data_IF_578910459239
#
_entry.id   IF_578910459239
#
_cell.length_a   1.000
_cell.length_b   1.000
_cell.length_c   1.000
_cell.angle_alpha   90.00
_cell.angle_beta   90.00
_cell.angle_gamma   90.00
#
_symmetry.space_group_name_H-M   'P 1'
#
loop_
_entity.id
_entity.type
_entity.pdbx_description
1 polymer ?
#
# COMPACT_ATOMS: atom_id res chain seq x y z
N UNK A 1 -33.21 -1.04 40.90
CA UNK A 1 -32.55 -0.46 39.30
C UNK A 1 -32.34 -0.83 38.26
N UNK A 2 -32.93 -1.80 37.45
CA UNK A 2 -32.13 -2.30 36.45
C UNK A 2 -32.95 -1.76 34.82
N UNK A 3 -31.60 -2.53 33.83
CA UNK A 3 -32.16 -2.37 32.52
C UNK A 3 -33.89 -2.13 32.16
N UNK A 4 -34.15 -1.46 31.16
CA UNK A 4 -35.95 -1.13 30.88
C UNK A 4 -36.98 -2.29 30.30
N UNK A 5 -35.77 -3.44 30.20
CA UNK A 5 -36.59 -4.51 30.11
C UNK A 5 -36.54 -5.62 31.55
N UNK A 6 -36.24 -5.03 32.69
CA UNK A 6 -35.75 -6.01 33.72
C UNK A 6 -34.50 -7.11 33.22
N UNK A 7 -33.72 -7.24 32.25
CA UNK A 7 -33.30 -8.15 31.79
C UNK A 7 -31.61 -8.10 32.87
N UNK A 8 -31.54 -9.29 34.11
CA UNK A 8 -30.33 -9.08 35.01
C UNK A 8 -29.02 -9.13 33.94
N UNK A 9 -29.20 -10.45 33.18
CA UNK A 9 -27.93 -10.43 32.70
C UNK A 9 -26.97 -9.63 31.69
N UNK A 10 -28.15 -8.24 30.85
CA UNK A 10 -28.11 -7.14 30.65
C UNK A 10 -27.05 -6.16 31.66
N UNK A 11 -27.79 -6.07 32.60
CA UNK A 11 -27.59 -5.41 34.44
C UNK A 11 -25.83 -5.88 34.52
N UNK A 12 -25.77 -6.86 34.51
CA UNK A 12 -24.94 -7.82 35.43
C UNK A 12 -23.51 -8.23 34.85
N UNK A 13 -23.33 -8.10 33.67
CA UNK A 13 -22.52 -9.19 32.85
C UNK A 13 -22.23 -8.48 31.48
N UNK A 14 -23.22 -7.76 30.52
CA UNK A 14 -22.69 -6.78 29.46
C UNK A 14 -21.29 -6.33 29.49
N UNK A 15 -21.42 -5.32 30.03
CA UNK A 15 -19.70 -4.49 30.30
C UNK A 15 -18.66 -5.39 30.47
N UNK A 16 -18.51 -6.61 31.03
CA UNK A 16 -17.60 -7.38 31.14
C UNK A 16 -17.55 -8.30 29.88
N UNK A 17 -18.49 -8.87 29.31
CA UNK A 17 -18.39 -9.49 28.04
C UNK A 17 -17.76 -8.32 27.13
N UNK A 18 -18.62 -7.34 26.92
CA UNK A 18 -18.33 -6.37 25.93
C UNK A 18 -16.19 -6.15 25.85
N UNK A 19 -15.76 -5.75 26.97
CA UNK A 19 -14.50 -5.80 27.42
C UNK A 19 -13.83 -6.43 26.82
N UNK A 20 -14.30 -7.93 27.65
CA UNK A 20 -13.97 -9.11 27.05
C UNK A 20 -13.76 -9.17 25.17
N UNK A 21 -14.58 -9.30 24.83
CA UNK A 21 -14.53 -9.40 23.16
C UNK A 21 -13.28 -8.49 22.95
N UNK A 22 -13.53 -7.03 23.13
CA UNK A 22 -12.28 -6.16 22.41
C UNK A 22 -11.38 -6.58 22.94
N UNK A 23 -10.71 -6.98 23.97
CA UNK A 23 -9.28 -7.21 24.37
C UNK A 23 -9.11 -8.92 23.84
N UNK A 24 -9.96 -9.40 23.78
CA UNK A 24 -9.17 -10.69 22.89
C UNK A 24 -9.07 -10.43 21.37
N UNK A 25 -9.68 -9.74 20.26
CA UNK A 25 -9.80 -9.06 19.02
C UNK A 25 -8.45 -8.33 19.19
N UNK A 26 -7.95 -7.62 20.11
CA UNK A 26 -6.38 -7.08 19.81
C UNK A 26 -5.55 -8.38 20.02
N UNK A 27 -5.72 -9.30 20.77
CA UNK A 27 -4.81 -10.45 21.15
C UNK A 27 -4.91 -11.62 19.71
N UNK A 28 -5.92 -11.50 18.80
CA UNK A 28 -5.99 -12.20 17.47
C UNK A 28 -4.57 -12.16 17.05
N UNK A 29 -4.16 -10.77 17.01
CA UNK A 29 -2.92 -11.02 16.14
C UNK A 29 -1.56 -11.71 16.29
N UNK A 30 -1.17 -12.67 15.43
CA UNK A 30 0.00 -12.79 16.00
C UNK A 30 1.22 -12.27 16.11
N UNK A 31 1.56 -10.96 17.18
CA UNK A 31 2.52 -10.39 17.08
C UNK A 31 4.19 -11.27 16.60
N UNK A 32 4.34 -12.21 17.23
CA UNK A 32 5.10 -12.89 16.67
C UNK A 32 5.57 -13.36 15.19
N UNK A 33 4.17 -13.20 14.65
CA UNK A 33 4.10 -13.39 12.96
C UNK A 33 4.97 -12.45 12.69
N UNK A 34 4.26 -11.53 12.82
CA UNK A 34 4.13 -9.79 12.37
C UNK A 34 5.79 -9.20 12.40
N UNK A 35 6.44 -9.93 14.26
CA UNK A 35 8.01 -9.86 14.47
C UNK A 35 8.99 -10.64 13.59
N UNK A 36 8.36 -11.65 13.22
CA UNK A 36 9.18 -12.63 12.05
C UNK A 36 9.10 -12.09 10.74
N UNK A 37 8.07 -11.75 10.33
CA UNK A 37 7.98 -10.66 9.05
C UNK A 37 8.81 -9.53 9.01
N UNK A 38 8.52 -8.62 10.14
CA UNK A 38 9.80 -7.25 10.02
C UNK A 38 10.98 -7.74 9.94
N UNK A 39 11.57 -8.82 10.96
CA UNK A 39 12.93 -9.15 10.64
C UNK A 39 13.43 -9.61 9.31
N UNK A 40 12.30 -10.77 8.97
CA UNK A 40 12.66 -10.95 7.05
C UNK A 40 12.97 -10.12 6.38
N UNK A 41 11.75 -8.85 6.48
CA UNK A 41 11.61 -7.76 5.38
C UNK A 41 13.39 -6.72 5.83
N UNK A 42 13.71 -6.72 6.76
CA UNK A 42 14.91 -5.80 7.55
C UNK A 42 16.17 -6.90 6.73
N UNK A 43 16.15 -7.87 6.83
CA UNK A 43 17.15 -8.75 6.37
C UNK A 43 17.48 -8.40 5.02
N UNK A 44 15.98 -8.77 4.16
CA UNK A 44 15.99 -8.16 2.62
C UNK A 44 16.59 -6.97 2.16
N UNK A 45 16.19 -6.23 2.79
CA UNK A 45 16.19 -4.67 2.89
C UNK A 45 18.08 -3.93 3.34
N UNK A 46 18.61 -4.93 4.28
CA UNK A 46 20.08 -4.87 4.56
C UNK A 46 20.49 -5.89 3.28
N UNK A 47 20.26 -6.64 3.21
CA UNK A 47 20.90 -7.78 2.01
C UNK A 47 21.44 -6.77 0.75
N UNK A 48 20.11 -6.33 -0.31
CA UNK A 48 20.08 -5.08 -0.97
C UNK A 48 21.27 -3.95 -0.49
N UNK A 49 20.92 -3.43 0.12
CA UNK A 49 22.27 -2.46 0.59
C UNK A 49 23.65 -3.15 0.72
N UNK A 50 23.75 -4.03 0.91
CA UNK A 50 25.07 -4.77 0.50
C UNK A 50 25.50 -4.67 -0.75
N UNK A 51 24.27 -5.53 -1.21
CA UNK A 51 25.14 -5.43 -2.65
C UNK A 51 25.49 -4.16 -3.74
N UNK A 52 24.25 -3.27 -3.50
CA UNK A 52 24.54 -1.71 -3.83
C UNK A 52 26.11 -1.29 -3.51
N UNK A 53 26.34 -1.54 -2.13
CA UNK A 53 27.64 -1.09 -1.70
C UNK A 53 28.88 -1.81 -2.35
N UNK A 54 28.71 -3.20 -2.64
CA UNK A 54 29.89 -4.34 -3.76
C UNK A 54 29.84 -3.57 -4.79
N UNK A 55 29.03 -2.97 -5.41
CA UNK A 55 28.44 -2.81 -6.77
C UNK A 55 28.86 -1.42 -7.01
N UNK A 56 28.87 -0.38 -6.24
CA UNK A 56 29.86 0.81 -5.79
C UNK A 56 31.18 0.77 -5.72
N UNK A 57 31.85 -0.48 -5.24
CA UNK A 57 32.79 -0.37 -5.13
C UNK A 57 33.65 -1.12 -5.89
N UNK A 58 33.15 -1.75 -6.82
CA UNK A 58 33.65 -2.40 -7.86
C UNK A 58 33.74 -1.19 -9.27
N UNK A 59 32.32 -0.35 -9.39
CA UNK A 59 32.08 0.53 -10.16
C UNK A 59 33.34 1.19 -9.77
N UNK A 60 33.72 1.95 -8.59
CA UNK A 60 35.09 3.16 -8.34
C UNK A 60 36.22 2.02 -8.77
N UNK A 61 36.78 1.04 -8.38
CA UNK A 61 37.45 0.26 -8.90
C UNK A 61 37.98 0.25 -10.22
N UNK A 62 36.86 0.31 -10.89
CA UNK A 62 36.55 0.08 -12.23
C UNK A 62 37.41 1.56 -12.95
N UNK A 63 36.68 2.59 -12.70
CA UNK A 63 37.08 3.97 -12.62
C UNK A 63 38.64 4.04 -12.69
N UNK A 64 38.94 3.80 -11.49
CA UNK A 64 40.54 4.35 -11.20
C UNK A 64 41.48 3.41 -12.17
N UNK A 65 41.25 2.61 -12.25
CA UNK A 65 41.60 1.56 -13.71
C UNK A 65 41.79 2.12 -14.54
N UNK A 66 40.82 2.51 -15.15
CA UNK A 66 40.48 3.54 -16.36
C UNK A 66 41.37 4.61 -16.19
N UNK A 67 41.36 5.25 -15.19
CA UNK A 67 42.41 6.39 -15.25
C UNK A 67 43.44 6.25 -15.11
N UNK A 68 43.93 5.35 -14.59
CA UNK A 68 45.44 4.96 -14.45
C UNK A 68 45.78 4.35 -16.09
N UNK A 69 45.13 3.81 -16.66
CA UNK A 69 45.22 3.29 -17.77
C UNK A 69 45.50 4.69 -19.33
N UNK A 70 44.67 5.56 -18.60
CA UNK A 70 44.54 7.01 -19.60
C UNK A 70 45.50 7.54 -19.57
N UNK A 71 46.16 7.87 -18.13
CA UNK A 71 47.57 8.58 -17.81
C UNK A 71 48.48 7.73 -18.34
N UNK A 72 48.79 6.39 -18.57
CA UNK A 72 49.53 5.64 -18.98
C UNK A 72 49.96 5.66 -20.46
N UNK A 73 48.77 5.72 -21.28
CA UNK A 73 48.68 6.15 -22.81
C UNK A 73 48.65 7.84 -22.92
N UNK A 74 48.75 8.74 -22.07
CA UNK A 74 48.78 10.09 -21.90
C UNK A 74 50.08 10.50 -22.32
N UNK A 75 51.25 9.46 -21.07
CA UNK A 75 52.25 9.16 -20.63
C UNK A 75 53.29 9.11 -22.25
N UNK A 76 52.73 7.89 -22.86
CA UNK A 76 53.53 7.01 -23.83
C UNK A 76 53.37 8.00 -24.81
N UNK A 77 51.84 8.96 -25.35
CA UNK A 77 51.63 9.92 -26.38
C UNK A 77 52.88 10.86 -26.08
N UNK A 78 52.50 11.33 -25.02
CA UNK A 78 53.81 12.51 -24.65
C UNK A 78 55.49 11.91 -24.68
N UNK A 79 55.68 10.98 -24.62
CA UNK A 79 57.25 10.13 -24.78
C UNK A 79 57.82 10.35 -26.63
N UNK A 80 56.12 9.39 -27.08
CA UNK A 80 56.61 10.13 -28.80
C UNK A 80 56.72 11.06 -29.40
N UNK A 81 56.50 12.23 -28.49
CA UNK A 81 55.83 13.21 -29.56
C UNK A 81 57.84 14.24 -29.11
N UNK A 82 58.10 13.44 -28.04
CA UNK A 82 59.41 14.06 -27.71
C UNK A 82 60.43 13.40 -28.62
N UNK A 83 60.28 11.71 -28.47
CA UNK A 83 61.50 11.25 -29.26
C UNK A 83 60.78 11.93 -30.81
N UNK A 84 59.53 11.81 -31.68
CA UNK A 84 59.62 12.60 -32.91
C UNK A 84 60.28 14.17 -32.55
N UNK A 85 60.33 15.23 -31.60
CA UNK A 85 60.78 16.28 -31.79
C UNK A 85 62.32 16.28 -32.04
N UNK A 86 63.25 15.22 -31.51
CA UNK A 86 64.58 15.25 -31.11
C UNK A 86 64.97 14.38 -32.69
N UNK A 87 63.77 13.65 -33.38
CA UNK A 87 64.13 13.12 -34.76
C UNK A 87 64.70 14.26 -35.84
N UNK A 88 63.14 15.60 -35.41
CA UNK A 88 63.01 16.47 -36.60
C UNK A 88 63.73 17.75 -35.80
N UNK A 89 64.18 17.54 -34.92
CA UNK A 89 65.57 18.57 -34.25
C UNK A 89 67.08 18.14 -35.33
N UNK A 90 67.04 16.76 -35.59
CA UNK A 90 68.16 15.99 -36.40
C UNK A 90 68.37 16.30 -38.16
N UNK A 91 66.95 17.20 -38.09
CA UNK A 91 66.80 17.22 -39.53
C UNK A 91 66.88 18.68 -39.76
N UNK A 92 65.71 19.62 -38.74
CA UNK A 92 66.27 20.87 -39.38
C UNK A 92 67.94 21.48 -39.03
N UNK A 93 68.40 20.68 -38.60
CA UNK A 93 70.33 21.10 -39.05
C UNK A 93 70.67 21.11 -40.54
N UNK A 94 70.04 20.50 -41.38
CA UNK A 94 70.36 20.32 -42.69
C UNK A 94 69.62 21.53 -43.67
N UNK A 95 68.49 22.13 -43.14
CA UNK A 95 67.75 22.49 -43.95
C UNK A 95 67.67 24.59 -43.46
N UNK A 96 69.29 24.64 -43.10
CA UNK A 96 69.73 25.93 -42.77
C UNK A 96 69.94 26.80 -43.90
N UNK A 97 69.78 26.34 -45.11
CA UNK A 97 70.65 27.07 -46.15
C UNK A 97 70.13 26.39 -47.30
N UNK A 98 68.51 27.29 -47.82
CA UNK A 98 68.07 27.51 -48.90
C UNK A 98 66.95 28.66 -48.39
N UNK A 99 66.82 29.66 -49.18
CA UNK A 99 66.44 30.64 -50.10
C UNK A 99 64.61 30.92 -49.58
N UNK A 100 64.27 31.76 -49.05
CA UNK A 100 64.00 33.11 -49.72
C UNK A 100 63.51 33.06 -50.96
N UNK A 101 62.05 32.48 -51.27
CA UNK A 101 61.12 32.96 -51.98
C UNK A 101 59.49 32.66 -51.82
N UNK A 102 58.45 33.93 -52.32
CA UNK A 102 57.33 33.50 -51.96
C UNK A 102 56.45 34.29 -50.93
N UNK A 103 56.88 35.33 -50.56
CA UNK A 103 55.61 35.97 -50.19
C UNK A 103 54.68 36.08 -51.72
N UNK A 104 53.40 36.27 -51.79
CA UNK A 104 52.26 36.62 -51.90
C UNK A 104 50.65 35.93 -52.15
N UNK A 105 49.74 36.54 -51.48
CA UNK A 105 48.31 36.20 -51.64
C UNK A 105 47.56 35.68 -51.12
N UNK A 106 46.53 35.88 -50.55
CA UNK A 106 46.14 36.73 -50.24
C UNK A 106 44.63 36.33 -49.57
N UNK A 107 44.35 36.72 -48.49
CA UNK A 107 42.78 36.80 -48.09
C UNK A 107 41.72 36.85 -48.92
N UNK A 108 40.66 35.77 -48.95
CA UNK A 108 39.54 36.17 -49.07
C UNK A 108 38.40 35.55 -48.64
N UNK A 109 37.80 35.34 -47.37
CA UNK A 109 36.15 34.46 -47.26
C UNK A 109 35.66 33.60 -47.73
N UNK A 110 35.56 32.93 -46.20
CA UNK A 110 34.31 32.94 -45.90
C UNK A 110 33.01 32.54 -45.77
N UNK A 111 32.57 31.25 -45.67
CA UNK A 111 31.20 31.06 -45.77
C UNK A 111 30.64 30.27 -46.24
N UNK A 112 30.75 28.80 -46.06
CA UNK A 112 30.01 27.57 -46.81
C UNK A 112 30.41 26.08 -45.73
N UNK A 113 29.93 26.65 -44.80
CA UNK A 113 29.82 24.92 -43.99
C UNK A 113 28.64 25.22 -42.89
N UNK A 114 27.61 25.33 -43.25
CA UNK A 114 26.58 25.76 -42.50
C UNK A 114 24.90 25.13 -42.63
N UNK A 115 24.70 24.31 -43.91
CA UNK A 115 23.33 23.50 -44.45
C UNK A 115 23.10 22.49 -44.48
N UNK A 116 23.85 21.14 -43.86
CA UNK A 116 23.63 19.82 -43.91
C UNK A 116 22.94 19.69 -42.88
N UNK A 117 22.36 20.02 -42.01
CA UNK A 117 21.72 19.61 -40.69
C UNK A 117 19.86 20.58 -40.19
N UNK A 118 19.45 20.18 -41.78
CA UNK A 118 17.84 20.22 -41.70
C UNK A 118 17.00 19.61 -42.49
N UNK A 119 17.33 18.70 -43.28
CA UNK A 119 16.22 17.63 -43.75
C UNK A 119 16.52 15.93 -43.31
N UNK A 120 15.95 16.07 -42.47
CA UNK A 120 15.63 14.43 -42.11
C UNK A 120 14.41 14.56 -41.27
N UNK A 121 13.73 15.05 -40.96
CA UNK A 121 12.47 15.14 -40.09
C UNK A 121 11.19 15.46 -40.98
N UNK A 122 10.79 13.71 -40.88
CA UNK A 122 8.81 13.33 -41.38
C UNK A 122 9.45 12.91 -42.70
N UNK A 123 9.02 11.54 -42.46
CA UNK A 123 8.40 10.61 -42.95
C UNK A 123 8.25 9.68 -42.33
N UNK A 124 7.11 8.85 -41.79
CA UNK A 124 6.91 7.84 -40.99
C UNK A 124 5.63 8.13 -39.64
N UNK A 125 4.53 7.83 -39.66
CA UNK A 125 3.75 7.58 -38.77
C UNK A 125 2.31 7.40 -39.41
N UNK A 126 1.84 6.43 -39.93
CA UNK A 126 0.52 5.40 -40.40
C UNK A 126 -0.11 4.84 -39.71
N UNK A 127 -1.53 5.77 -39.22
CA UNK A 127 -2.44 4.96 -39.45
C UNK A 127 -2.86 3.86 -38.60
N UNK A 128 -3.45 4.02 -37.60
CA UNK A 128 -4.81 3.00 -37.00
C UNK A 128 -5.80 3.95 -36.36
N UNK A 129 -6.98 4.06 -36.59
CA UNK A 129 -8.04 3.02 -37.22
C UNK A 129 -9.69 2.83 -36.45
N UNK A 130 -10.24 3.99 -36.14
CA UNK A 130 -11.49 4.08 -35.64
C UNK A 130 -12.13 3.47 -34.45
N UNK A 131 -12.30 3.99 -33.91
CA UNK A 131 -14.30 3.93 -33.32
C UNK A 131 -15.00 4.28 -32.30
N UNK A 132 -16.50 4.80 -32.25
CA UNK A 132 -16.92 4.85 -31.20
C UNK A 132 -17.21 5.77 -30.16
N UNK A 133 -18.18 6.61 -30.56
CA UNK A 133 -19.14 7.08 -29.00
C UNK A 133 -20.07 6.17 -28.83
N UNK A 134 -19.95 5.60 -27.25
CA UNK A 134 -20.82 5.50 -26.71
C UNK A 134 -21.09 5.50 -25.23
N UNK A 135 -22.03 5.54 -25.06
CA UNK A 135 -22.52 6.08 -23.56
C UNK A 135 -22.03 4.95 -22.34
N UNK A 136 -21.51 5.13 -21.58
CA UNK A 136 -21.97 4.27 -20.28
C UNK A 136 -22.08 5.40 -19.16
N UNK A 137 -22.93 5.90 -17.90
CA UNK A 137 -22.54 5.82 -16.81
C UNK A 137 -21.72 4.94 -16.01
N UNK A 138 -20.46 4.84 -15.89
CA UNK A 138 -19.66 3.92 -14.91
C UNK A 138 -19.00 4.96 -14.35
N UNK A 139 -20.21 5.21 -12.88
CA UNK A 139 -19.83 5.61 -11.56
C UNK A 139 -18.34 5.73 -11.34
N UNK A 140 -17.83 6.54 -11.48
CA UNK A 140 -16.33 6.16 -10.40
C UNK A 140 -16.89 6.69 -9.23
N UNK A 141 -17.04 5.19 -8.73
CA UNK A 141 -16.96 5.09 -7.06
C UNK A 141 -15.26 5.28 -6.35
N UNK A 142 -15.41 6.38 -6.35
CA UNK A 142 -14.22 7.25 -5.40
C UNK A 142 -13.89 5.81 -3.96
N UNK A 143 -12.68 5.30 -3.88
CA UNK A 143 -12.30 4.79 -3.03
C UNK A 143 -12.63 4.84 -1.38
N UNK A 144 -12.99 6.10 -0.92
CA UNK A 144 -13.64 6.68 -0.18
C UNK A 144 -14.82 6.39 0.08
N UNK A 145 -15.68 5.65 -0.47
CA UNK A 145 -16.90 5.06 -0.01
C UNK A 145 -16.91 3.50 0.02
N UNK A 146 -15.45 3.05 0.54
CA UNK A 146 -15.49 1.33 0.60
C UNK A 146 -15.53 1.18 2.37
N UNK A 147 -16.01 2.02 3.32
CA UNK A 147 -15.96 1.24 4.46
C UNK A 147 -16.70 2.46 5.78
N UNK A 148 -17.83 2.95 4.94
CA UNK A 148 -18.75 3.82 6.10
C UNK A 148 -19.61 2.96 6.72
N UNK A 149 -19.41 2.41 8.24
CA UNK A 149 -20.46 1.60 9.10
C UNK A 149 -21.50 2.77 8.42
N UNK A 150 -22.98 2.52 8.29
CA UNK A 150 -23.93 2.97 8.75
C UNK A 150 -24.59 3.86 9.28
N UNK A 151 -23.57 4.69 9.64
CA UNK A 151 -23.69 5.71 10.66
C UNK A 151 -25.32 6.31 10.62
N UNK A 152 -25.93 6.79 9.64
CA UNK A 152 -27.31 6.99 10.30
C UNK A 152 -28.25 6.29 10.65
N UNK A 153 -27.85 4.73 10.28
CA UNK A 153 -28.60 3.91 11.04
C UNK A 153 -28.36 3.57 12.80
N UNK A 154 -27.08 3.90 12.89
CA UNK A 154 -26.71 3.69 14.43
C UNK A 154 -27.48 5.34 15.12
N UNK A 155 -27.50 6.50 14.52
CA UNK A 155 -28.08 7.34 14.68
C UNK A 155 -29.54 7.23 15.05
N UNK A 156 -30.58 6.54 14.19
CA UNK A 156 -31.63 6.17 14.56
C UNK A 156 -32.21 5.38 15.35
N UNK A 157 -31.34 4.09 15.59
CA UNK A 157 -31.46 3.08 16.34
C UNK A 157 -31.26 3.76 17.74
N UNK A 158 -29.93 4.48 18.01
CA UNK A 158 -29.76 5.36 19.06
C UNK A 158 -30.82 6.10 19.88
N UNK A 159 -32.29 6.42 18.92
CA UNK A 159 -32.75 7.13 19.88
C UNK A 159 -34.33 6.26 19.33
N UNK A 160 -34.40 4.85 19.39
CA UNK A 160 -35.54 3.52 19.45
C UNK A 160 -35.60 3.11 20.63
N UNK A 161 -36.94 2.11 20.38
CA UNK A 161 -36.83 1.55 21.43
C UNK A 161 -35.55 0.62 22.44
N UNK A 162 -35.85 0.08 23.40
CA UNK A 162 -35.11 -0.87 23.90
C UNK A 162 -34.62 -1.90 23.17
N UNK A 163 -35.86 -2.62 22.93
CA UNK A 163 -35.68 -3.36 21.37
C UNK A 163 -35.08 -3.40 20.89
N UNK A 164 -35.24 -2.41 20.15
CA UNK A 164 -34.33 -2.27 18.57
C UNK A 164 -33.09 -1.96 18.57
N UNK A 165 -32.88 -1.14 20.05
CA UNK A 165 -30.92 -1.18 20.28
C UNK A 165 -30.22 -2.57 20.81
N UNK A 166 -31.13 -3.49 21.19
CA UNK A 166 -30.80 -4.70 21.47
C UNK A 166 -30.57 -5.65 20.29
N UNK A 167 -31.41 -5.49 19.39
CA UNK A 167 -31.61 -6.44 18.32
C UNK A 167 -30.88 -5.69 17.13
N UNK A 168 -30.51 -4.71 17.08
CA UNK A 168 -29.55 -4.32 15.81
C UNK A 168 -27.96 -4.77 16.94
N UNK A 169 -27.79 -4.33 18.32
CA UNK A 169 -26.82 -5.09 18.80
C UNK A 169 -26.27 -6.40 18.21
N UNK A 170 -27.51 -7.42 18.56
CA UNK A 170 -27.30 -8.61 18.62
C UNK A 170 -27.06 -8.95 17.08
N UNK A 171 -28.10 -7.97 16.05
CA UNK A 171 -27.72 -8.66 14.82
C UNK A 171 -25.84 -8.34 13.91
N UNK A 172 -25.36 -7.29 14.62
CA UNK A 172 -23.80 -6.78 14.34
C UNK A 172 -23.41 -7.93 14.56
N UNK A 173 -23.19 -8.21 15.93
CA UNK A 173 -22.50 -9.52 16.47
C UNK A 173 -22.67 -10.61 16.05
N UNK A 174 -24.10 -11.61 15.77
CA UNK A 174 -24.10 -12.28 14.73
C UNK A 174 -23.36 -12.31 13.27
N UNK A 175 -23.51 -10.80 12.57
CA UNK A 175 -22.79 -10.95 10.71
C UNK A 175 -21.82 -10.70 11.35
N UNK A 176 -20.88 -10.39 12.16
CA UNK A 176 -19.30 -10.55 12.69
C UNK A 176 -19.02 -12.12 12.95
N UNK A 177 -19.83 -12.91 13.48
CA UNK A 177 -19.67 -14.35 13.53
C UNK A 177 -19.36 -14.69 12.24
N UNK A 178 -20.32 -14.27 11.67
CA UNK A 178 -20.33 -15.18 10.09
C UNK A 178 -19.30 -14.76 9.36
N UNK A 179 -19.04 -13.39 9.27
CA UNK A 179 -17.77 -12.99 8.41
C UNK A 179 -16.51 -13.86 9.46
N UNK A 180 -16.55 -13.82 10.55
CA UNK A 180 -15.25 -14.55 11.23
C UNK A 180 -14.77 -16.03 10.82
N UNK A 181 -16.75 -16.10 10.32
CA UNK A 181 -16.41 -18.05 9.93
C UNK A 181 -15.70 -18.28 8.51
N UNK A 182 -15.83 -17.02 7.87
CA UNK A 182 -14.94 -17.14 6.46
C UNK A 182 -13.37 -17.60 6.62
N UNK A 183 -12.87 -18.26 5.50
CA UNK A 183 -11.24 -18.14 4.96
C UNK A 183 -10.74 -17.25 5.62
N UNK A 184 -9.78 -17.42 6.74
CA UNK A 184 -9.06 -16.26 7.29
C UNK A 184 -7.63 -17.05 7.47
N UNK A 185 -7.40 -17.39 6.60
CA UNK A 185 -6.36 -18.47 6.77
C UNK A 185 -5.22 -17.42 5.72
N UNK A 186 -5.32 -16.74 5.23
CA UNK A 186 -4.40 -15.28 4.94
C UNK A 186 -4.23 -14.13 5.83
N UNK A 187 -5.04 -14.39 6.95
CA UNK A 187 -4.99 -13.36 8.01
C UNK A 187 -3.37 -14.06 8.97
N UNK A 188 -2.56 -13.14 9.69
CA UNK A 188 -1.75 -13.29 10.86
C UNK A 188 -2.22 -13.72 11.77
N UNK A 189 -3.91 -14.22 11.79
CA UNK A 189 -4.46 -14.74 13.44
C UNK A 189 -4.26 -15.92 13.74
N UNK A 190 -3.88 -15.76 15.48
CA UNK A 190 -4.37 -16.85 16.17
C UNK A 190 -5.36 -17.67 15.81
N UNK A 191 -5.79 -19.01 15.56
CA UNK A 191 -7.02 -19.65 15.03
C UNK A 191 -7.72 -19.93 16.31
N UNK A 192 -7.16 -20.17 17.67
CA UNK A 192 -7.83 -20.13 19.11
C UNK A 192 -8.41 -19.09 19.68
N UNK A 193 -7.53 -18.08 19.21
CA UNK A 193 -8.49 -16.59 19.59
C UNK A 193 -9.37 -16.21 18.79
N UNK A 194 -9.23 -16.40 17.71
CA UNK A 194 -10.54 -16.33 16.58
C UNK A 194 -11.39 -16.78 17.15
N UNK A 195 -11.69 -17.97 17.62
CA UNK A 195 -12.37 -19.14 18.25
C UNK A 195 -12.92 -18.60 19.62
N UNK A 196 -12.19 -18.15 20.08
CA UNK A 196 -12.63 -17.06 21.89
C UNK A 196 -13.63 -16.29 21.32
N UNK A 197 -13.08 -15.10 20.18
CA UNK A 197 -13.51 -13.85 19.65
C UNK A 197 -15.18 -14.67 19.15
N UNK A 198 -15.30 -15.45 18.55
CA UNK A 198 -16.60 -16.01 17.93
C UNK A 198 -17.42 -16.65 19.39
N UNK A 199 -17.00 -17.32 19.78
CA UNK A 199 -17.62 -17.47 21.19
C UNK A 199 -18.39 -16.56 22.11
N UNK A 200 -17.46 -15.57 22.46
CA UNK A 200 -17.96 -14.46 23.46
C UNK A 200 -18.94 -14.19 22.28
N UNK A 201 -18.85 -13.60 21.17
CA UNK A 201 -19.58 -12.52 20.58
C UNK A 201 -21.16 -13.47 20.49
N UNK A 202 -20.92 -14.98 19.78
CA UNK A 202 -22.33 -15.67 19.95
C UNK A 202 -23.01 -15.74 20.82
N UNK A 203 -22.20 -16.12 22.23
CA UNK A 203 -22.93 -15.55 23.37
C UNK A 203 -23.21 -14.36 23.90
N UNK A 204 -22.85 -13.20 23.19
CA UNK A 204 -23.02 -11.95 23.65
C UNK A 204 -24.41 -11.73 22.90
N UNK A 205 -24.68 -12.04 22.06
CA UNK A 205 -25.53 -11.88 20.81
C UNK A 205 -27.17 -12.88 21.64
N UNK A 206 -26.80 -14.16 21.63
CA UNK A 206 -27.70 -15.07 22.56
C UNK A 206 -28.47 -14.43 23.43
N UNK A 207 -27.36 -13.62 24.39
CA UNK A 207 -28.12 -13.41 25.57
C UNK A 207 -28.87 -11.94 25.31
N UNK A 208 -28.58 -10.92 24.44
CA UNK A 208 -29.12 -9.71 24.14
C UNK A 208 -30.75 -10.32 23.31
N UNK A 209 -30.55 -11.23 22.85
CA UNK A 209 -31.69 -12.00 22.42
C UNK A 209 -32.97 -12.09 23.08
N UNK A 210 -32.01 -13.06 24.31
CA UNK A 210 -33.32 -13.70 25.73
C UNK A 210 -33.43 -12.29 26.56
N UNK A 211 -32.81 -11.17 26.64
CA UNK A 211 -33.56 -10.01 26.99
C UNK A 211 -34.62 -9.46 26.29
N UNK A 212 -34.71 -9.76 25.12
CA UNK A 212 -36.38 -9.19 24.20
C UNK A 212 -37.35 -9.84 24.86
N UNK A 213 -38.31 -9.06 24.66
CA UNK A 213 -39.78 -9.88 24.82
C UNK A 213 -40.28 -10.42 23.50
N UNK A 214 -40.53 -9.80 22.22
CA UNK A 214 -40.45 -10.49 21.19
C UNK A 214 -39.12 -11.10 20.40
N UNK A 215 -39.23 -12.31 19.82
CA UNK A 215 -37.84 -12.86 18.99
C UNK A 215 -37.63 -12.82 18.09
N UNK A 216 -38.32 -12.11 17.42
CA UNK A 216 -38.66 -11.96 16.03
C UNK A 216 -38.30 -10.59 15.10
N UNK A 217 -37.71 -9.82 16.11
CA UNK A 217 -37.74 -8.25 15.61
C UNK A 217 -37.14 -8.89 13.75
N UNK A 218 -37.34 -7.36 13.15
CA UNK A 218 -37.01 -7.59 11.33
C UNK A 218 -35.35 -7.22 11.14
N UNK A 219 -34.79 -8.04 10.87
CA UNK A 219 -33.59 -7.92 10.51
C UNK A 219 -33.23 -6.88 9.67
N UNK A 220 -32.06 -5.50 9.87
CA UNK A 220 -31.99 -4.90 9.19
C UNK A 220 -31.10 -5.35 8.19
N UNK A 221 -31.74 -4.87 6.55
CA UNK A 221 -31.24 -5.54 5.45
C UNK A 221 -30.19 -4.28 4.65
N UNK A 222 -29.99 -3.23 5.71
CA UNK A 222 -28.79 -2.29 5.90
C UNK A 222 -27.71 -2.76 6.04
N UNK A 223 -27.39 -3.50 7.70
CA UNK A 223 -26.26 -4.12 8.44
C UNK A 223 -26.34 -5.13 7.11
N UNK A 224 -27.18 -6.35 6.75
CA UNK A 224 -26.60 -6.98 5.69
C UNK A 224 -25.88 -6.58 5.02
N UNK A 225 -26.48 -5.38 3.88
CA UNK A 225 -25.56 -4.73 2.67
C UNK A 225 -24.82 -4.80 2.82
N UNK A 226 -24.17 -4.36 4.30
CA UNK A 226 -23.08 -3.55 4.76
C UNK A 226 -21.96 -4.84 5.10
N UNK A 227 -22.30 -5.85 5.88
CA UNK A 227 -21.12 -6.92 5.81
C UNK A 227 -21.10 -7.30 4.66
N UNK A 228 -22.19 -7.79 3.80
CA UNK A 228 -21.88 -7.90 2.17
C UNK A 228 -20.87 -7.13 1.94
N UNK A 229 -20.65 -6.15 1.71
CA UNK A 229 -19.61 -5.52 1.19
C UNK A 229 -18.73 -5.73 1.56
N UNK A 230 -18.35 -5.69 2.66
CA UNK A 230 -16.91 -6.06 4.10
C UNK A 230 -16.76 -7.16 2.93
N UNK A 231 -17.31 -8.06 2.88
CA UNK A 231 -16.93 -9.92 2.46
C UNK A 231 -16.95 -9.66 1.17
N UNK A 232 -17.82 -9.20 0.22
CA UNK A 232 -17.22 -8.65 -1.35
C UNK A 232 -16.49 -7.97 -1.50
N UNK A 233 -16.14 -6.71 -1.28
CA UNK A 233 -15.60 -5.88 -2.02
C UNK A 233 -13.93 -5.70 -1.00
N UNK A 234 -13.92 -5.97 -0.10
CA UNK A 234 -13.08 -5.91 1.03
C UNK A 234 -12.24 -7.32 0.76
N UNK A 235 -12.74 -8.70 1.29
CA UNK A 235 -12.18 -9.92 1.63
C UNK A 235 -11.69 -10.60 -0.02
N UNK A 236 -12.66 -10.47 -0.93
CA UNK A 236 -12.38 -11.17 -2.17
C UNK A 236 -11.67 -10.15 -3.40
N UNK A 237 -11.91 -8.57 -3.05
CA UNK A 237 -11.29 -8.20 -4.21
C UNK A 237 -9.59 -8.15 -3.96
N UNK A 238 -9.08 -8.40 -2.54
CA UNK A 238 -8.03 -8.24 -1.88
C UNK A 238 -7.69 -9.51 -1.84
N UNK A 239 -8.31 -10.97 -2.30
CA UNK A 239 -8.34 -11.71 -2.36
C UNK A 239 -7.53 -12.60 -1.05
N UNK A 240 -8.58 -12.24 -0.17
CA UNK A 240 -8.16 -12.75 1.42
C UNK A 240 -7.18 -12.75 2.02
N UNK A 241 -6.66 -11.37 1.63
CA UNK A 241 -4.93 -11.19 2.17
C UNK A 241 -4.90 -10.98 4.20
N UNK A 242 -3.78 -11.08 3.96
CA UNK A 242 -3.29 -10.23 5.47
C UNK A 242 -4.09 -9.06 5.74
N UNK A 243 -3.55 -8.08 4.82
CA UNK A 243 -4.05 -6.57 4.57
C UNK A 243 -5.18 -6.72 4.85
N UNK A 244 -5.93 -7.45 3.71
CA UNK A 244 -7.82 -6.97 3.82
C UNK A 244 -8.57 -7.63 5.09
N UNK A 245 -7.50 -8.80 5.87
CA UNK A 245 -8.13 -9.09 7.33
C UNK A 245 -8.01 -7.94 8.39
N UNK A 246 -6.94 -7.64 8.27
CA UNK A 246 -6.54 -6.09 8.92
C UNK A 246 -7.91 -5.15 9.43
N UNK A 247 -7.67 -4.88 7.94
CA UNK A 247 -9.30 -3.79 7.51
C UNK A 247 -10.39 -4.13 8.00
N UNK A 248 -10.85 -5.31 7.98
CA UNK A 248 -12.19 -6.33 8.74
C UNK A 248 -12.04 -6.13 10.10
N UNK A 249 -10.68 -5.99 10.82
CA UNK A 249 -10.31 -6.19 12.50
C UNK A 249 -10.44 -5.09 12.93
N UNK A 250 -10.25 -4.03 12.09
CA UNK A 250 -10.26 -2.49 12.46
C UNK A 250 -11.92 -2.06 12.70
N UNK A 251 -12.29 -2.47 11.33
CA UNK A 251 -14.03 -2.40 11.27
C UNK A 251 -15.11 -3.09 11.92
N UNK A 252 -14.64 -3.93 12.73
CA UNK A 252 -14.79 -4.98 13.69
C UNK A 252 -14.72 -4.62 15.24
N UNK A 253 -13.84 -4.06 15.36
CA UNK A 253 -13.37 -2.83 16.48
C UNK A 253 -14.38 -1.95 16.71
N UNK A 254 -14.48 -1.62 15.47
CA UNK A 254 -15.45 0.15 15.50
C UNK A 254 -17.12 -0.36 15.55
N UNK A 255 -17.42 -1.64 15.05
CA UNK A 255 -18.47 -2.16 15.06
C UNK A 255 -18.82 -2.60 16.81
N UNK A 256 -17.94 -3.23 17.30
CA UNK A 256 -17.93 -3.73 18.62
C UNK A 256 -18.13 -2.40 19.72
N UNK A 257 -17.22 -1.41 19.50
CA UNK A 257 -17.35 -0.10 20.57
C UNK A 257 -18.14 0.44 20.31
N UNK A 258 -18.96 0.85 19.10
CA UNK A 258 -20.57 1.51 18.52
C UNK A 258 -21.24 0.56 19.30
N UNK A 259 -21.39 -0.86 19.38
CA UNK A 259 -22.54 -2.07 19.88
C UNK A 259 -22.24 -1.36 21.07
N UNK A 260 -21.29 -1.38 22.02
CA UNK A 260 -21.29 -0.90 23.58
C UNK A 260 -21.72 0.11 24.16
N UNK A 261 -21.43 1.16 23.08
CA UNK A 261 -21.87 2.34 23.74
C UNK A 261 -23.57 2.29 23.63
N UNK A 262 -24.45 1.66 22.10
CA UNK A 262 -25.45 1.80 21.82
C UNK A 262 -26.27 1.17 22.91
N UNK A 263 -25.78 -0.32 23.31
CA UNK A 263 -26.30 -1.00 24.53
C UNK A 263 -26.22 -0.26 26.20
N UNK A 264 -24.78 0.32 26.40
CA UNK A 264 -25.00 0.83 27.26
C UNK A 264 -25.43 2.27 28.04
N UNK A 265 -26.70 2.84 27.09
CA UNK A 265 -27.20 3.54 26.86
C UNK A 265 -28.77 2.91 27.65
N UNK A 266 -29.10 2.02 27.59
CA UNK A 266 -30.12 0.95 28.12
C UNK A 266 -29.36 0.81 29.88
N UNK A 267 -28.57 0.58 30.54
CA UNK A 267 -27.69 0.61 31.62
C UNK A 267 -27.82 1.77 32.55
N UNK A 268 -27.81 3.13 32.22
CA UNK A 268 -27.70 3.85 32.86
C UNK A 268 -28.99 4.81 32.99
N UNK A 269 -30.34 4.15 32.83
CA UNK A 269 -31.57 4.82 32.63
C UNK A 269 -32.09 5.12 34.53
N UNK A 270 -32.28 5.97 35.13
CA UNK A 270 -32.72 5.74 36.17
C UNK A 270 -34.12 5.40 36.76
#
# INVERSE_FOLDING_TARGET
QGSPLGCRWLDDKFRLYSHKSLELLDTMVNIEERRRGEEREEERRGEERREERRGGEERRRGEERRRRGGEERRGEEREERRRERRRGGEEGREEGRRGEEGRRGGEERRGEERRERRREERRGEERRGDSVVNNSTNSSVEPEEMVIFPQELYRQTFNASAEDKLALAAQIMNETVALLMEDHSGASWDEKQVENVINVLTQQADNLQACMVSPGHKRSEEVERYFNRLSNHILKKMDYSAAAWELIREEIETLLMQTHLLVSTLLSTP
#
